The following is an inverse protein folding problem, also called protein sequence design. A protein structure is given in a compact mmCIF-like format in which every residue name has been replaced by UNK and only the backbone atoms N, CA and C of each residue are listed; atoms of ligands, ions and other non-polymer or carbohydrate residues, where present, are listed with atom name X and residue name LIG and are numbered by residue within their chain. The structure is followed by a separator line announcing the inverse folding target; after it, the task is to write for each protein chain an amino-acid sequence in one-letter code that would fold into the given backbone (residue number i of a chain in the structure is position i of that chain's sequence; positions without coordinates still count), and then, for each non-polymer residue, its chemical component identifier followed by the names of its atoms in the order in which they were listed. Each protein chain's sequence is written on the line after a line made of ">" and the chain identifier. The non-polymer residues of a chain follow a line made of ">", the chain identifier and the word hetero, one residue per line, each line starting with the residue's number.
data_IF_551838029091
#
_entry.id   IF_551838029091
#
_cell.length_a   1.000
_cell.length_b   1.000
_cell.length_c   1.000
_cell.angle_alpha   90.00
_cell.angle_beta   90.00
_cell.angle_gamma   90.00
#
_symmetry.space_group_name_H-M   'P 1'
#
loop_
_entity.id
_entity.type
_entity.pdbx_description
1 polymer ?
#
# COMPACT_ATOMS: atom_id res chain seq x y z
N UNK A 1 -1.06 6.40 -14.90
CA UNK A 1 0.43 7.29 -14.76
C UNK A 1 -0.32 7.67 -13.47
N UNK A 2 1.33 7.18 -12.77
CA UNK A 2 1.09 7.34 -11.16
C UNK A 2 1.39 8.70 -10.50
N UNK A 3 0.22 9.19 -9.87
CA UNK A 3 0.29 10.59 -9.13
C UNK A 3 0.65 10.92 -8.12
N UNK A 4 0.87 9.77 -7.57
CA UNK A 4 1.83 9.68 -6.00
C UNK A 4 1.32 8.69 -5.30
N UNK A 5 1.65 8.70 -4.11
CA UNK A 5 0.89 7.81 -2.76
C UNK A 5 -0.68 8.36 -2.49
N UNK A 6 -1.11 7.11 -2.73
CA UNK A 6 -2.70 7.39 -1.79
C UNK A 6 -2.93 6.58 -0.44
N UNK A 7 -1.90 5.83 -0.51
CA UNK A 7 -1.78 5.73 1.14
C UNK A 7 -1.10 4.05 1.75
N UNK A 8 -1.03 3.97 3.05
CA UNK A 8 0.30 3.42 3.21
C UNK A 8 -0.76 1.95 4.12
N UNK A 9 -0.63 0.53 3.77
CA UNK A 9 -1.58 -0.16 4.58
C UNK A 9 -0.78 -0.35 5.57
N UNK A 10 -1.94 -0.56 7.36
CA UNK A 10 -1.70 -0.97 8.18
C UNK A 10 -2.64 -2.68 8.39
N UNK A 11 -1.87 -3.67 8.65
CA UNK A 11 -2.63 -4.52 8.98
C UNK A 11 -2.79 -4.70 10.92
N UNK A 12 -3.55 -4.92 11.32
CA UNK A 12 -4.29 -4.74 12.83
C UNK A 12 -4.77 -6.26 12.75
N UNK A 13 -5.02 -6.25 14.51
CA UNK A 13 -5.95 -7.28 15.25
C UNK A 13 -7.03 -7.07 15.22
N UNK A 14 -7.66 -5.70 15.17
CA UNK A 14 -8.81 -5.22 15.82
C UNK A 14 -8.95 -3.77 15.18
N UNK A 15 -9.90 -3.86 14.48
CA UNK A 15 -10.31 -1.88 13.62
C UNK A 15 -10.43 -0.91 15.32
N UNK A 16 -11.02 -1.55 16.10
CA UNK A 16 -11.46 -0.43 17.13
C UNK A 16 -10.42 -0.13 17.76
N UNK A 17 -9.43 -0.89 18.14
CA UNK A 17 -8.03 -0.29 18.86
C UNK A 17 -7.61 0.11 18.10
N UNK A 18 -7.02 0.11 16.62
CA UNK A 18 -6.63 0.99 15.78
C UNK A 18 -6.82 2.07 15.22
N UNK A 19 -8.59 2.40 15.29
CA UNK A 19 -9.39 3.40 15.16
C UNK A 19 -8.39 4.29 16.32
N UNK A 20 -8.57 3.72 17.85
CA UNK A 20 -8.58 4.33 19.24
C UNK A 20 -7.27 5.13 19.03
N UNK A 21 -5.91 4.41 18.37
CA UNK A 21 -4.67 4.49 18.30
C UNK A 21 -4.63 6.14 17.30
N UNK A 22 -4.86 5.84 16.47
CA UNK A 22 -4.92 7.10 14.93
C UNK A 22 -5.54 8.08 15.77
N UNK A 23 -6.44 8.25 16.02
CA UNK A 23 -7.21 9.20 16.67
C UNK A 23 -6.52 10.12 17.20
N UNK A 24 -6.07 9.04 18.09
CA UNK A 24 -5.24 9.78 19.15
C UNK A 24 -3.74 10.22 18.90
N UNK A 25 -3.33 9.96 17.89
CA UNK A 25 -2.09 10.69 16.84
C UNK A 25 -3.11 11.81 16.09
N UNK A 26 -4.12 12.26 16.10
CA UNK A 26 -4.75 13.34 15.28
C UNK A 26 -5.04 12.79 14.29
N UNK A 27 -4.62 11.24 13.69
CA UNK A 27 -5.70 11.24 12.43
C UNK A 27 -6.90 11.03 12.38
N UNK A 28 -8.17 12.18 11.08
CA UNK A 28 -9.27 11.84 10.93
C UNK A 28 -9.97 10.83 10.51
N UNK A 29 -10.51 10.03 10.65
CA UNK A 29 -11.58 8.84 10.08
C UNK A 29 -12.03 9.21 9.02
N UNK A 30 -12.08 8.57 7.80
CA UNK A 30 -12.84 8.93 6.77
C UNK A 30 -13.74 7.86 6.77
N UNK A 31 -13.36 6.78 6.85
CA UNK A 31 -14.54 5.85 6.84
C UNK A 31 -14.46 4.46 7.76
N UNK A 32 -15.21 3.97 7.98
CA UNK A 32 -15.16 1.94 8.54
C UNK A 32 -15.80 1.47 7.31
N UNK A 33 -15.67 0.18 7.15
CA UNK A 33 -16.44 -0.96 6.57
C UNK A 33 -15.76 -2.31 6.80
N UNK A 34 -17.60 -3.02 7.18
CA UNK A 34 -16.86 -4.46 7.82
C UNK A 34 -17.40 -5.08 6.50
N UNK A 35 -16.86 -6.44 6.35
CA UNK A 35 -16.78 -7.43 5.47
C UNK A 35 -16.92 -7.07 3.77
N UNK A 36 -15.74 -6.14 4.26
CA UNK A 36 -15.52 -5.83 2.87
C UNK A 36 -14.47 -7.44 1.90
N UNK A 37 -15.03 -7.61 0.79
CA UNK A 37 -15.14 -8.79 0.02
C UNK A 37 -13.68 -8.46 -0.41
N UNK A 38 -13.13 -9.48 0.03
CA UNK A 38 -11.04 -9.48 -0.13
C UNK A 38 -10.96 -10.53 -1.68
N UNK A 39 -10.78 -10.30 -2.79
CA UNK A 39 -10.76 -10.85 -4.16
C UNK A 39 -10.11 -11.70 -3.77
N UNK A 40 -10.01 -12.68 -4.53
CA UNK A 40 -9.76 -14.34 -4.38
C UNK A 40 -8.08 -13.89 -5.49
N UNK A 41 -7.88 -12.90 -5.97
CA UNK A 41 -6.96 -12.81 -6.91
C UNK A 41 -5.54 -12.17 -5.87
N UNK A 42 -6.33 -11.98 -4.93
CA UNK A 42 -5.19 -11.54 -3.37
C UNK A 42 -4.69 -12.50 -2.69
N UNK A 43 -5.10 -13.94 -2.85
CA UNK A 43 -4.34 -15.26 -2.21
C UNK A 43 -2.98 -15.03 -2.43
N UNK A 44 -2.31 -15.03 -3.16
CA UNK A 44 -0.92 -15.40 -3.22
C UNK A 44 -0.11 -14.31 -2.63
N UNK A 45 -0.79 -13.46 -2.23
CA UNK A 45 -0.15 -12.41 -1.58
C UNK A 45 -0.31 -12.57 -0.07
N UNK A 46 -1.15 -13.32 0.23
CA UNK A 46 -1.67 -13.21 1.97
C UNK A 46 -1.23 -14.76 2.52
N UNK A 47 -0.58 -14.52 3.97
CA UNK A 47 -0.18 -15.99 4.40
C UNK A 47 -1.58 -17.10 4.94
N UNK A 48 -2.88 -15.72 4.90
CA UNK A 48 -4.10 -16.97 5.03
C UNK A 48 -5.29 -16.08 4.02
N UNK A 49 -5.79 -16.52 2.61
CA UNK A 49 -7.25 -16.06 2.43
C UNK A 49 -7.84 -16.15 2.99
N UNK A 50 -8.72 -15.36 3.67
CA UNK A 50 -10.43 -14.72 3.89
C UNK A 50 -11.20 -13.89 2.98
N UNK A 51 -12.52 -14.70 3.31
CA UNK A 51 -13.28 -14.10 1.78
C UNK A 51 -13.37 -12.54 2.40
N UNK A 52 -13.36 -11.87 3.25
CA UNK A 52 -13.94 -10.81 3.52
C UNK A 52 -12.80 -10.45 4.95
N UNK A 53 -12.25 -8.48 5.01
CA UNK A 53 -11.55 -8.26 6.16
C UNK A 53 -12.81 -6.89 5.97
N UNK A 54 -12.39 -6.88 7.41
CA UNK A 54 -12.37 -5.46 7.89
C UNK A 54 -11.58 -4.48 7.48
N UNK A 55 -12.02 -2.79 7.07
CA UNK A 55 -11.50 -1.61 6.32
C UNK A 55 -11.54 -0.23 7.34
N UNK A 56 -10.46 0.15 7.71
CA UNK A 56 -10.22 1.85 7.99
C UNK A 56 -9.73 2.62 7.09
N UNK A 57 -10.47 4.00 6.83
CA UNK A 57 -9.60 4.44 5.84
C UNK A 57 -9.15 5.44 6.94
N UNK A 58 -7.81 6.61 7.25
CA UNK A 58 -7.48 7.53 8.37
C UNK A 58 -6.57 8.54 7.20
N UNK A 59 -6.79 9.80 7.33
CA UNK A 59 -6.43 11.17 6.90
C UNK A 59 -5.62 11.55 8.07
N UNK A 60 -3.87 11.55 8.04
CA UNK A 60 -3.55 12.70 8.94
C UNK A 60 -3.38 14.23 8.66
N UNK A 61 -3.47 15.05 9.74
CA UNK A 61 -3.38 16.44 8.98
C UNK A 61 -2.28 16.75 8.15
N UNK A 62 -1.22 15.91 8.33
CA UNK A 62 -0.49 16.23 7.13
C UNK A 62 0.55 14.81 6.86
N UNK A 63 0.88 14.55 5.76
CA UNK A 63 1.71 12.81 5.36
C UNK A 63 0.63 12.26 4.61
N UNK A 64 1.37 11.21 4.64
CA UNK A 64 0.23 9.63 4.25
C UNK A 64 -0.91 9.18 4.91
N UNK A 65 -1.70 9.18 4.31
CA UNK A 65 -3.04 8.84 4.53
C UNK A 65 -2.43 6.89 5.30
N UNK A 66 -3.34 6.25 5.88
CA UNK A 66 -3.33 5.11 6.46
C UNK A 66 -4.65 4.60 6.31
N UNK A 67 -4.35 3.52 5.59
CA UNK A 67 -5.38 2.09 5.55
C UNK A 67 -5.25 0.94 6.59
N UNK A 68 -6.18 0.80 7.44
CA UNK A 68 -6.36 -0.05 8.08
C UNK A 68 -7.14 -1.21 7.86
N UNK A 69 -5.79 -2.19 7.68
CA UNK A 69 -6.95 -3.71 7.23
C UNK A 69 -6.79 -4.97 8.14
N UNK A 70 -8.08 -5.64 8.48
CA UNK A 70 -8.17 -6.50 9.79
C UNK A 70 -8.57 -8.00 8.98
N UNK A 71 -7.77 -8.65 8.76
CA UNK A 71 -8.11 -10.02 8.26
C UNK A 71 -7.70 -11.26 9.02
N UNK A 72 -8.86 -10.31 10.34
CA UNK A 72 -8.57 -12.06 11.32
C UNK A 72 -7.23 -11.72 12.23
N UNK A 73 -6.36 -12.89 12.88
CA UNK A 73 -5.47 -13.58 13.22
C UNK A 73 -4.33 -12.94 11.95
N UNK A 74 -3.10 -12.46 12.26
CA UNK A 74 -1.94 -12.20 11.92
C UNK A 74 -1.19 -13.06 11.60
N UNK A 75 -0.50 -13.42 10.48
CA UNK A 75 0.02 -14.86 10.02
C UNK A 75 1.90 -14.19 11.10
N UNK A 76 2.33 -14.94 10.59
CA UNK A 76 3.77 -14.73 10.61
C UNK A 76 4.67 -14.55 9.66
N UNK A 77 4.72 -12.99 9.79
CA UNK A 77 4.98 -12.91 8.23
C UNK A 77 5.76 -11.48 8.85
N UNK A 78 6.47 -10.84 8.16
CA UNK A 78 6.91 -9.56 8.42
C UNK A 78 6.71 -8.08 7.07
N UNK A 79 6.43 -6.95 7.85
CA UNK A 79 6.11 -5.91 7.49
C UNK A 79 7.30 -4.88 6.64
N UNK A 80 7.66 -4.32 5.32
CA UNK A 80 8.65 -4.12 4.97
C UNK A 80 8.69 -2.72 5.33
N UNK A 81 7.66 -2.01 5.36
CA UNK A 81 7.61 -0.52 5.76
C UNK A 81 7.31 -0.37 7.14
N UNK A 82 8.26 0.62 7.48
CA UNK A 82 8.33 1.48 8.47
C UNK A 82 7.76 3.36 8.08
N UNK A 83 6.86 3.89 8.98
CA UNK A 83 6.29 5.01 8.66
C UNK A 83 6.47 5.97 9.93
N UNK A 84 7.06 7.33 9.72
CA UNK A 84 7.34 8.62 10.64
C UNK A 84 6.17 9.42 9.62
N UNK A 85 6.04 10.50 10.28
CA UNK A 85 5.13 11.40 9.80
C UNK A 85 6.32 12.50 8.56
N UNK A 86 7.51 12.35 8.73
CA UNK A 86 8.05 12.63 7.27
C UNK A 86 8.91 11.76 6.56
N UNK A 87 8.80 10.62 7.24
CA UNK A 87 9.53 9.70 6.07
C UNK A 87 8.95 8.15 6.27
N UNK A 88 9.00 7.77 5.28
CA UNK A 88 8.90 6.14 4.89
C UNK A 88 10.06 5.28 4.96
N UNK A 89 9.95 4.22 5.63
CA UNK A 89 11.23 3.37 5.48
C UNK A 89 11.08 2.15 5.00
N UNK A 90 11.80 1.94 3.31
CA UNK A 90 11.25 0.48 2.81
C UNK A 90 12.69 -0.50 3.37
N UNK A 91 12.48 -1.60 3.93
CA UNK A 91 13.29 -2.53 4.36
C UNK A 91 13.81 -3.52 2.99
N UNK A 92 14.78 -3.85 3.02
CA UNK A 92 14.93 -4.56 1.49
C UNK A 92 16.23 -5.17 2.06
N UNK A 93 16.18 -6.77 1.09
CA UNK A 93 17.33 -7.47 1.20
C UNK A 93 18.17 -7.05 0.37
N UNK A 94 18.06 -6.51 -0.94
CA UNK A 94 18.46 -5.54 -2.19
C UNK A 94 18.25 -4.05 -2.35
N UNK A 95 18.86 -3.32 -1.50
CA UNK A 95 18.06 -1.89 -1.43
C UNK A 95 18.32 -1.16 -2.74
N UNK A 96 19.59 -1.67 -3.45
CA UNK A 96 19.95 -1.22 -4.74
C UNK A 96 18.93 -1.52 -5.83
N UNK A 97 18.44 -2.94 -5.98
CA UNK A 97 17.33 -3.55 -6.88
C UNK A 97 15.94 -2.83 -6.38
N UNK A 98 15.68 -2.68 -5.66
CA UNK A 98 14.10 -1.97 -4.73
C UNK A 98 14.19 -0.08 -5.27
N UNK A 99 15.27 0.16 -5.08
CA UNK A 99 15.69 1.46 -5.35
C UNK A 99 15.66 2.47 -6.98
N UNK A 100 16.12 1.18 -7.58
CA UNK A 100 15.83 1.01 -8.99
C UNK A 100 14.44 0.91 -9.83
N UNK A 101 13.91 0.15 -8.94
CA UNK A 101 12.03 -0.60 -8.81
C UNK A 101 11.65 0.42 -8.86
N UNK A 102 11.69 1.15 -7.81
CA UNK A 102 10.79 2.50 -7.41
C UNK A 102 10.46 3.26 -8.80
N UNK A 103 12.33 3.68 -8.87
CA UNK A 103 12.14 4.97 -10.25
C UNK A 103 11.53 4.77 -11.40
N UNK A 104 11.98 3.26 -11.99
CA UNK A 104 11.94 2.92 -13.20
C UNK A 104 10.13 2.60 -13.42
N UNK A 105 9.75 1.94 -12.31
CA UNK A 105 8.50 1.05 -12.53
C UNK A 105 7.47 1.98 -11.56
N UNK A 106 7.81 2.76 -10.68
CA UNK A 106 7.21 3.37 -9.78
C UNK A 106 7.27 4.75 -9.64
N UNK A 107 8.06 5.52 -10.75
CA UNK A 107 7.88 6.96 -11.04
C UNK A 107 8.65 7.78 -10.09
N UNK A 108 9.31 7.14 -8.85
CA UNK A 108 10.28 7.94 -7.99
C UNK A 108 11.17 8.65 -7.90
N UNK A 109 11.58 9.47 -7.70
CA UNK A 109 12.40 10.19 -8.27
C UNK A 109 14.14 10.96 -6.81
N UNK A 110 15.18 10.87 -7.30
CA UNK A 110 16.20 10.76 -6.22
C UNK A 110 17.59 10.00 -6.58
N UNK A 111 18.28 10.22 -5.37
CA UNK A 111 19.58 9.45 -5.44
C UNK A 111 19.65 8.31 -4.94
N UNK A 112 20.72 7.61 -4.57
CA UNK A 112 20.73 6.27 -3.99
C UNK A 112 19.48 5.88 -3.55
N UNK A 113 19.19 6.20 -2.36
CA UNK A 113 18.76 4.97 -1.64
C UNK A 113 17.08 5.97 -0.89
N UNK A 114 17.27 7.26 -1.46
CA UNK A 114 16.06 8.52 -0.48
C UNK A 114 15.63 9.03 -1.97
N UNK A 115 14.54 8.64 -1.63
CA UNK A 115 13.38 8.76 -2.86
C UNK A 115 12.38 9.61 -2.82
N UNK A 116 11.71 9.99 -3.60
CA UNK A 116 10.64 11.09 -3.37
C UNK A 116 9.48 10.57 -4.40
N UNK A 117 8.04 10.61 -4.18
CA UNK A 117 7.10 10.86 -5.12
C UNK A 117 6.29 12.28 -4.74
N UNK A 118 6.23 12.76 -6.20
CA UNK A 118 4.91 14.17 -5.85
C UNK A 118 3.92 13.77 -5.45
N UNK A 119 2.92 14.42 -4.87
CA UNK A 119 1.73 14.01 -4.03
C UNK A 119 0.36 15.20 -4.92
N UNK A 120 -1.04 15.01 -5.29
CA UNK A 120 -1.62 15.26 -5.70
C UNK A 120 -1.93 16.59 -4.26
N UNK A 121 -1.29 16.30 -3.18
CA UNK A 121 -1.60 17.40 -2.06
C UNK A 121 -0.72 18.43 -2.36
N UNK A 122 -1.33 19.63 -2.52
CA UNK A 122 -0.11 20.55 -3.02
C UNK A 122 0.43 20.70 -1.68
N UNK A 123 2.08 20.96 -1.89
CA UNK A 123 2.46 21.18 -0.75
C UNK A 123 3.26 19.98 -0.34
N UNK A 124 2.83 18.74 -0.25
CA UNK A 124 3.50 17.47 -0.08
C UNK A 124 4.19 16.80 -0.23
N UNK A 125 5.36 15.92 -0.10
CA UNK A 125 5.64 14.30 -0.95
C UNK A 125 6.08 13.21 -0.11
N UNK A 126 5.90 12.21 -0.50
CA UNK A 126 6.31 11.07 -0.04
C UNK A 126 7.77 11.37 0.04
N UNK A 127 8.08 10.76 0.90
CA UNK A 127 9.55 10.49 0.66
C UNK A 127 9.78 8.81 1.22
N UNK A 128 10.42 8.56 0.73
CA UNK A 128 11.00 6.90 1.09
C UNK A 128 12.65 6.80 1.33
N UNK A 129 12.88 5.92 2.50
CA UNK A 129 14.36 5.76 2.35
C UNK A 129 14.28 4.47 2.00
N UNK A 130 15.20 4.14 0.96
CA UNK A 130 15.32 2.44 1.06
C UNK A 130 16.68 1.88 1.86
N UNK A 131 16.88 1.01 2.65
CA UNK A 131 17.53 0.69 3.98
C UNK A 131 17.34 -0.92 4.14
N UNK A 132 19.17 -1.09 4.25
CA UNK A 132 19.27 -2.85 4.23
C UNK A 132 17.96 -3.44 5.56
N UNK A 133 18.04 -4.53 5.27
CA UNK A 133 16.85 -5.25 6.27
C UNK A 133 17.86 -6.78 6.30
N UNK A 134 17.92 -7.42 7.05
CA UNK A 134 18.30 -8.91 6.73
C UNK A 134 17.58 -9.55 7.56
N UNK A 135 16.46 -9.04 7.83
CA UNK A 135 15.14 -10.13 8.46
C UNK A 135 14.78 -11.38 7.03
N UNK A 136 14.61 -12.27 7.81
CA UNK A 136 14.34 -13.43 6.71
C UNK A 136 12.60 -13.28 7.59
N UNK A 137 12.11 -14.25 5.73
CA UNK A 137 10.33 -14.69 6.08
C UNK A 137 9.62 -13.73 5.16
N UNK A 138 8.75 -14.19 4.60
CA UNK A 138 7.70 -14.00 3.72
C UNK A 138 7.06 -12.31 3.74
N UNK A 139 7.10 -11.80 2.92
CA UNK A 139 6.56 -10.45 3.02
C UNK A 139 4.90 -11.00 2.66
N UNK A 140 3.90 -10.32 3.42
CA UNK A 140 2.75 -10.91 3.42
C UNK A 140 1.89 -9.57 3.52
N UNK A 141 0.60 -9.71 2.67
CA UNK A 141 -0.23 -8.46 2.50
C UNK A 141 -0.90 -8.49 4.32
N UNK A 142 -1.08 -9.60 5.08
CA UNK A 142 -1.60 -9.77 6.05
C UNK A 142 -0.64 -9.52 7.60
N UNK A 143 0.88 -9.34 7.12
CA UNK A 143 1.64 -9.48 8.26
C UNK A 143 1.61 -7.45 8.62
N UNK A 144 1.65 -8.75 10.24
CA UNK A 144 1.37 -7.00 11.36
C UNK A 144 2.29 -5.98 10.76
N UNK A 145 1.91 -4.39 11.07
CA UNK A 145 2.65 -3.69 10.79
C UNK A 145 1.84 -2.89 8.96
N UNK A 146 2.71 -2.69 8.48
CA UNK A 146 2.95 -1.71 6.63
C UNK A 146 3.32 -2.68 6.08
N UNK A 147 2.54 -3.71 5.39
CA UNK A 147 2.53 -4.63 4.30
C UNK A 147 3.32 -4.06 3.00
N UNK A 148 2.23 -3.35 2.50
CA UNK A 148 1.64 -2.62 1.32
C UNK A 148 1.95 -1.16 1.16
N UNK A 149 2.62 -0.45 0.42
CA UNK A 149 2.16 0.87 -0.10
C UNK A 149 1.63 0.94 -1.59
N UNK A 150 0.52 2.10 -1.18
CA UNK A 150 -0.38 1.86 -2.30
C UNK A 150 -0.02 3.31 -2.87
N UNK A 151 -0.39 3.24 -4.59
CA UNK A 151 -0.14 4.19 -5.38
C UNK A 151 -1.34 4.90 -5.97
N UNK A 152 -1.73 6.11 -6.18
CA UNK A 152 -2.75 6.60 -6.89
C UNK A 152 -2.36 6.51 -8.19
N UNK A 153 -2.84 6.12 -9.04
CA UNK A 153 -2.86 5.74 -10.96
C UNK A 153 -4.34 6.90 -11.81
N UNK A 154 -4.12 7.07 -12.76
CA UNK A 154 -4.77 7.81 -13.76
C UNK A 154 -5.44 6.66 -14.63
N UNK A 155 -4.08 5.93 -14.83
CA UNK A 155 -3.99 4.62 -16.05
C UNK A 155 -3.58 3.53 -15.06
N UNK A 156 -4.83 2.86 -14.19
CA UNK A 156 -4.22 1.37 -14.11
C UNK A 156 -3.49 0.29 -14.45
N UNK A 157 -4.36 0.37 -15.64
CA UNK A 157 -3.66 -1.08 -16.89
C UNK A 157 -2.07 -0.65 -17.35
N UNK A 158 -1.46 0.60 -17.31
CA UNK A 158 -0.62 1.37 -18.02
C UNK A 158 0.82 0.98 -17.09
N UNK A 159 0.31 1.73 -16.06
CA UNK A 159 0.83 1.16 -14.76
C UNK A 159 1.56 0.16 -14.49
N UNK A 160 0.38 -0.73 -14.73
CA UNK A 160 1.07 -2.06 -13.66
C UNK A 160 1.61 -2.72 -15.12
N UNK A 161 1.43 -2.71 -16.24
CA UNK A 161 2.77 -2.98 -17.66
C UNK A 161 3.75 -2.64 -17.32
N UNK A 162 3.77 -1.03 -16.66
CA UNK A 162 5.33 -1.03 -16.42
C UNK A 162 5.99 -1.46 -15.20
N UNK A 163 5.18 -1.92 -14.46
CA UNK A 163 5.84 -2.89 -13.44
C UNK A 163 6.02 -4.30 -13.40
N UNK A 164 5.12 -4.57 -14.70
CA UNK A 164 5.50 -6.18 -15.21
C UNK A 164 6.62 -6.21 -16.20
N UNK A 165 7.23 -4.88 -16.65
CA UNK A 165 7.91 -4.78 -17.63
C UNK A 165 9.61 -4.68 -16.82
N UNK A 166 9.35 -3.84 -15.63
CA UNK A 166 9.92 -3.88 -14.70
C UNK A 166 10.64 -5.32 -14.00
N UNK A 167 10.25 -6.54 -13.75
CA UNK A 167 10.09 -7.25 -13.40
C UNK A 167 9.14 -7.88 -12.04
N UNK A 168 8.40 -7.04 -11.86
CA UNK A 168 6.96 -7.39 -10.94
C UNK A 168 6.60 -8.81 -11.29
N UNK A 169 6.32 -9.38 -9.92
CA UNK A 169 5.97 -10.73 -9.71
C UNK A 169 4.23 -10.58 -9.27
N UNK A 170 3.68 -12.12 -8.97
CA UNK A 170 2.62 -11.82 -8.45
C UNK A 170 1.60 -10.78 -8.59
N UNK A 171 1.40 -10.70 -9.47
CA UNK A 171 0.23 -9.75 -9.77
C UNK A 171 -1.19 -10.14 -9.64
N UNK A 172 -1.99 -9.41 -8.96
CA UNK A 172 -3.44 -9.66 -9.12
C UNK A 172 -4.49 -10.08 -10.52
N UNK A 173 -3.47 -8.87 -10.83
CA UNK A 173 -4.30 -8.14 -12.34
C UNK A 173 -4.81 -7.59 -11.85
N UNK A 174 -6.09 -6.51 -12.55
CA UNK A 174 -7.35 -5.51 -12.45
C UNK A 174 -8.28 -5.70 -11.81
N UNK A 175 -8.83 -5.44 -10.52
CA UNK A 175 -10.40 -5.78 -9.79
C UNK A 175 -10.86 -4.21 -9.31
N UNK A 176 -12.29 -4.66 -9.55
CA UNK A 176 -13.07 -3.23 -8.31
C UNK A 176 -13.25 -3.73 -7.06
N UNK A 177 -12.95 -2.83 -6.26
CA UNK A 177 -13.54 -3.01 -4.66
C UNK A 177 -15.00 -1.89 -4.47
N UNK A 178 -15.70 -2.22 -3.58
CA UNK A 178 -16.38 -1.03 -3.58
C UNK A 178 -16.46 -0.95 -2.19
N UNK A 179 -16.22 0.08 -1.87
CA UNK A 179 -16.22 1.35 -0.97
C UNK A 179 -16.87 2.42 -0.23
N UNK A 180 -17.81 2.49 1.02
CA UNK A 180 -18.64 3.15 0.92
C UNK A 180 -19.55 4.25 0.69
N UNK A 181 -18.28 4.74 0.11
CA UNK A 181 -18.17 6.28 -0.60
C UNK A 181 -17.95 6.60 -1.83
N UNK A 182 -17.08 5.03 -2.58
CA UNK A 182 -16.84 4.96 -3.37
C UNK A 182 -16.33 3.86 -4.19
N UNK A 183 -16.32 3.30 -5.27
CA UNK A 183 -15.70 2.30 -5.80
C UNK A 183 -14.38 2.72 -6.84
N UNK A 184 -13.16 1.76 -6.57
CA UNK A 184 -11.94 1.60 -6.59
C UNK A 184 -11.70 0.65 -7.64
N UNK A 185 -10.81 0.60 -8.60
CA UNK A 185 -10.29 -0.03 -9.30
C UNK A 185 -8.63 -0.63 -8.82
N UNK A 186 -8.05 -1.55 -8.37
CA UNK A 186 -6.97 -1.83 -7.96
C UNK A 186 -6.29 -2.94 -8.23
N UNK A 187 -5.23 -3.37 -8.38
CA UNK A 187 -3.98 -3.62 -8.73
C UNK A 187 -2.43 -4.04 -8.05
N UNK A 188 -2.56 -5.43 -6.89
CA UNK A 188 -2.05 -5.22 -6.55
C UNK A 188 0.01 -5.99 -7.47
N UNK A 189 0.65 -6.07 -6.51
CA UNK A 189 1.96 -6.96 -7.32
C UNK A 189 2.77 -6.96 -6.44
N UNK A 190 4.20 -7.63 -6.37
CA UNK A 190 5.63 -7.95 -5.89
C UNK A 190 6.30 -7.20 -6.97
N UNK A 191 7.31 -6.20 -5.95
CA UNK A 191 8.73 -6.17 -7.02
C UNK A 191 9.05 -6.98 -7.06
N UNK A 192 10.53 -7.05 -8.00
CA UNK A 192 11.24 -7.94 -7.98
C UNK A 192 12.11 -8.81 -6.89
N UNK A 193 11.92 -8.03 -5.47
CA UNK A 193 12.61 -8.01 -4.41
C UNK A 193 11.52 -8.85 -2.99
N UNK A 194 10.04 -8.82 -3.38
CA UNK A 194 9.24 -9.15 -3.31
C UNK A 194 8.10 -8.53 -2.38
N UNK A 195 8.65 -7.21 -1.92
CA UNK A 195 7.94 -6.04 -1.42
C UNK A 195 6.43 -5.85 -2.13
N UNK A 196 5.49 -5.45 -1.90
CA UNK A 196 4.07 -5.32 -2.21
C UNK A 196 3.87 -4.02 -2.16
N UNK A 197 3.35 -3.77 -3.73
CA UNK A 197 2.59 -2.63 -3.54
C UNK A 197 1.26 -2.73 -4.11
N UNK A 198 0.31 -1.69 -4.19
CA UNK A 198 -0.66 -1.50 -4.72
C UNK A 198 -0.98 0.05 -5.84
N UNK A 199 -1.84 -0.58 -6.77
CA UNK A 199 -2.03 0.75 -7.67
C UNK A 199 -3.79 0.76 -7.42
N UNK A 200 -4.15 1.94 -7.18
CA UNK A 200 -5.43 2.61 -7.02
C UNK A 200 -5.83 3.24 -7.78
N UNK A 201 -7.36 3.34 -8.17
CA UNK A 201 -7.21 4.28 -9.53
C UNK A 201 -9.23 4.74 -8.68
N UNK A 202 -9.24 6.01 -8.88
CA UNK A 202 -10.47 6.43 -8.29
C UNK A 202 -11.66 5.80 -9.28
N UNK A 203 -12.75 5.75 -9.44
CA UNK A 203 -13.33 5.24 -10.44
C UNK A 203 -14.45 6.67 -10.56
N UNK A 204 -14.24 7.85 -11.38
CA UNK A 204 -15.07 8.98 -11.34
C UNK A 204 -16.16 8.94 -11.91
N UNK A 205 -16.50 8.05 -12.60
CA UNK A 205 -17.58 7.30 -13.29
C UNK A 205 -19.23 7.13 -13.18
N UNK A 206 -18.80 6.83 -11.54
CA UNK A 206 -20.55 5.97 -11.05
C UNK A 206 -20.64 7.23 -10.04
N UNK A 207 -21.20 8.41 -10.36
CA UNK A 207 -22.44 9.03 -9.39
C UNK A 207 -23.49 8.30 -10.38
N UNK A 208 -24.06 7.34 -9.27
CA UNK A 208 -25.82 6.78 -9.27
C UNK A 208 -26.25 8.30 -8.13
#
# INVERSE_FOLDING_TARGET
>A
MILGVDHLAMTATCLDEADHDLVARGFHRVFTAQAVVNHPSKAPLLGRHHPTHDLGFYRPPLGVPIEVTVHGKAPSGRSPFRWTPDLISLGSLDPSADAEFLRSALRFRGEDRLLTLASPIPGWRCTIEVVEDTRTGPLLLDAAGHPCLALLSNSIDDDLVSAIKAGCTDSTGTFCTDLPDRSVRTALFRSPTGTIFELVEINTGATR
#
